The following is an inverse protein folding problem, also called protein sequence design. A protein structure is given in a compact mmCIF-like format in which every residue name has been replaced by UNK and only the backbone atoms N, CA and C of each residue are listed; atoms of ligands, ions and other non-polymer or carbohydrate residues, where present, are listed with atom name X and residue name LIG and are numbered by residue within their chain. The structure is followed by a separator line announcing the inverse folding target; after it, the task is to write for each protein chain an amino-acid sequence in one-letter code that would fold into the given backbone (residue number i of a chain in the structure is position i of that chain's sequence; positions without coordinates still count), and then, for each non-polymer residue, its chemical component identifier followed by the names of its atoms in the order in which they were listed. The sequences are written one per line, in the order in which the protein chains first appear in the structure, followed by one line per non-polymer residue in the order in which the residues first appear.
data_IF_218519345381
#
_entry.id   IF_218519345381
#
_cell.length_a   1.000
_cell.length_b   1.000
_cell.length_c   1.000
_cell.angle_alpha   90.00
_cell.angle_beta   90.00
_cell.angle_gamma   90.00
#
_symmetry.space_group_name_H-M   'P 1'
#
loop_
_entity.id
_entity.type
_entity.pdbx_description
1 polymer ?
#
# COMPACT_ATOMS: atom_id res chain seq x y z
N UNK A 1 -9.67 1.24 -15.74
CA UNK A 1 -8.57 1.01 -15.71
C UNK A 1 -8.25 0.76 -14.19
N UNK A 2 -7.77 -0.81 -14.06
CA UNK A 2 -7.09 -0.75 -12.36
C UNK A 2 -5.97 -0.02 -11.98
N UNK A 3 -5.69 0.31 -11.18
CA UNK A 3 -4.41 1.36 -10.23
C UNK A 3 -3.74 0.10 -9.97
N UNK A 4 -2.07 0.25 -10.23
CA UNK A 4 -1.03 -1.11 -10.14
C UNK A 4 -0.13 -0.20 -9.16
N UNK A 5 -0.16 0.24 -7.90
CA UNK A 5 0.96 0.56 -7.20
C UNK A 5 1.94 0.23 -6.74
N UNK A 6 3.04 0.80 -6.68
CA UNK A 6 4.93 0.25 -5.97
C UNK A 6 5.42 1.92 -5.51
N UNK A 7 6.32 1.35 -3.95
CA UNK A 7 6.59 2.84 -3.48
C UNK A 7 8.39 2.06 -4.06
N UNK A 8 9.10 3.74 -3.91
CA UNK A 8 10.46 3.21 -3.86
C UNK A 8 10.95 3.11 -5.22
N UNK A 9 10.28 3.37 -6.08
CA UNK A 9 10.86 3.39 -7.86
C UNK A 9 10.79 4.67 -8.89
N UNK A 10 11.79 4.98 -9.69
CA UNK A 10 11.45 6.11 -10.51
C UNK A 10 9.92 5.74 -11.00
N UNK A 11 9.30 6.43 -11.65
CA UNK A 11 8.34 6.43 -12.62
C UNK A 11 8.23 5.79 -13.75
N UNK A 12 9.51 6.12 -14.54
CA UNK A 12 10.08 5.59 -15.46
C UNK A 12 10.38 4.12 -15.16
N UNK A 13 11.08 3.48 -14.35
CA UNK A 13 11.70 2.01 -14.30
C UNK A 13 10.13 1.38 -13.41
N UNK A 14 9.81 1.47 -12.78
CA UNK A 14 8.17 1.15 -12.36
C UNK A 14 7.11 1.12 -13.61
N UNK A 15 7.28 2.00 -14.46
CA UNK A 15 6.60 1.73 -15.66
C UNK A 15 6.81 0.37 -16.47
N UNK A 16 8.23 0.30 -16.34
CA UNK A 16 8.52 -1.00 -17.55
C UNK A 16 8.10 -2.38 -17.11
N UNK A 17 7.60 -2.73 -15.81
CA UNK A 17 7.27 -3.58 -14.81
C UNK A 17 5.51 -3.55 -15.06
N UNK A 18 4.99 -2.50 -15.75
CA UNK A 18 3.13 -2.10 -15.89
C UNK A 18 2.74 -1.59 -14.68
N UNK A 19 3.42 -1.13 -13.83
CA UNK A 19 2.77 -0.19 -12.67
C UNK A 19 2.29 1.37 -12.90
N UNK A 20 1.15 1.81 -12.54
CA UNK A 20 0.60 3.13 -13.22
C UNK A 20 0.02 4.08 -12.42
N UNK A 21 0.32 3.86 -10.88
CA UNK A 21 0.24 4.16 -9.85
C UNK A 21 1.71 4.47 -9.16
N UNK A 22 2.13 5.87 -8.68
CA UNK A 22 3.38 5.58 -8.22
C UNK A 22 3.55 6.51 -6.36
N UNK A 23 4.91 6.55 -6.22
CA UNK A 23 4.54 7.30 -5.08
C UNK A 23 5.39 8.50 -5.42
N UNK A 24 4.75 10.11 -5.00
CA UNK A 24 5.57 11.55 -5.81
C UNK A 24 5.71 11.70 -3.80
N UNK A 25 6.94 12.80 -4.26
CA UNK A 25 7.09 13.53 -3.20
C UNK A 25 6.70 15.06 -3.32
N UNK A 26 7.01 15.59 -5.05
CA UNK A 26 6.44 16.82 -5.56
C UNK A 26 5.95 16.87 -6.68
N UNK A 27 5.10 18.20 -6.64
CA UNK A 27 4.51 19.09 -8.16
C UNK A 27 5.24 18.44 -9.58
N UNK A 28 6.54 18.43 -9.52
CA UNK A 28 7.47 18.24 -10.65
C UNK A 28 7.44 16.93 -10.60
N UNK A 29 7.00 16.04 -9.76
CA UNK A 29 7.43 14.77 -10.23
C UNK A 29 5.97 14.05 -10.27
N UNK A 30 4.95 14.86 -10.46
CA UNK A 30 3.51 14.63 -10.41
C UNK A 30 3.48 14.79 -11.52
N UNK A 31 3.91 15.92 -12.50
CA UNK A 31 4.12 16.80 -13.46
C UNK A 31 4.68 15.82 -14.90
N UNK A 32 5.62 15.36 -14.55
CA UNK A 32 6.38 14.82 -15.16
C UNK A 32 5.95 13.18 -15.40
N UNK A 33 5.08 12.43 -14.27
CA UNK A 33 4.56 11.26 -14.73
C UNK A 33 4.51 10.54 -16.33
N UNK A 34 4.74 10.11 -16.71
CA UNK A 34 4.04 9.20 -18.03
C UNK A 34 2.31 9.24 -18.40
N UNK A 35 2.06 9.26 -19.16
CA UNK A 35 1.15 9.24 -19.94
C UNK A 35 -0.02 8.33 -19.23
N UNK A 36 -1.08 8.18 -18.51
CA UNK A 36 -2.01 7.12 -17.69
C UNK A 36 -1.63 6.78 -16.58
N UNK A 37 -0.23 7.37 -16.27
CA UNK A 37 0.08 7.30 -14.55
C UNK A 37 -0.33 8.39 -14.19
N UNK A 38 -0.67 7.63 -12.48
CA UNK A 38 -1.48 8.74 -11.64
C UNK A 38 -0.17 8.96 -10.09
N UNK A 39 -0.29 9.60 -9.59
CA UNK A 39 0.56 10.07 -8.55
C UNK A 39 -0.19 9.34 -7.26
N UNK A 40 -0.12 9.13 -6.08
CA UNK A 40 0.10 8.83 -4.57
C UNK A 40 1.50 9.93 -4.32
N UNK A 41 0.63 10.53 -3.32
CA UNK A 41 1.60 11.81 -3.13
C UNK A 41 2.33 10.94 -1.31
N UNK A 42 3.38 10.85 -1.15
CA UNK A 42 3.82 10.48 0.46
C UNK A 42 4.36 11.32 1.11
N UNK A 43 3.30 11.78 1.89
CA UNK A 43 3.12 12.52 3.04
C UNK A 43 4.35 12.12 4.34
N UNK A 44 3.88 11.28 4.91
CA UNK A 44 4.60 10.58 6.28
C UNK A 44 4.16 11.95 7.41
N UNK A 45 3.14 11.98 7.37
CA UNK A 45 2.92 12.83 8.93
C UNK A 45 1.21 12.40 9.05
N UNK A 46 1.49 12.19 10.58
CA UNK A 46 -0.11 11.97 11.41
C UNK A 46 -0.62 13.42 12.69
N UNK A 47 -0.22 14.37 12.03
CA UNK A 47 0.24 15.56 12.96
C UNK A 47 -1.65 16.37 13.08
N UNK A 48 -2.14 16.04 11.89
CA UNK A 48 -3.38 16.71 11.76
C UNK A 48 -3.18 17.81 10.81
N UNK A 49 -4.35 18.42 10.03
CA UNK A 49 -4.35 19.69 9.13
C UNK A 49 -3.42 21.02 9.91
N UNK A 50 -2.21 20.38 10.40
CA UNK A 50 -1.27 21.57 10.65
C UNK A 50 -0.68 22.32 9.37
N UNK A 51 -0.38 23.47 9.53
CA UNK A 51 0.44 24.55 8.76
C UNK A 51 1.29 23.80 7.83
N UNK A 52 2.10 22.77 8.27
CA UNK A 52 3.26 22.06 7.43
C UNK A 52 2.30 20.91 6.89
N UNK A 53 1.70 20.45 7.26
CA UNK A 53 0.46 19.29 6.49
C UNK A 53 -0.06 19.96 5.19
N UNK A 54 -0.67 21.60 5.77
CA UNK A 54 -1.46 22.29 4.50
C UNK A 54 -0.40 22.91 3.62
N UNK A 55 0.60 23.24 3.78
CA UNK A 55 1.53 23.50 2.98
C UNK A 55 2.33 22.68 2.07
N UNK A 56 2.53 21.18 2.00
CA UNK A 56 2.79 20.17 1.65
C UNK A 56 1.89 19.46 0.47
N UNK A 57 0.48 19.68 0.95
CA UNK A 57 -0.73 19.35 0.35
C UNK A 57 -0.86 20.46 -0.53
N UNK A 58 -1.33 21.98 -0.46
CA UNK A 58 -1.91 22.45 -1.27
C UNK A 58 -1.02 22.76 -2.59
N UNK A 59 0.03 22.51 -2.88
CA UNK A 59 0.83 22.75 -4.58
C UNK A 59 0.09 21.19 -4.97
N UNK A 60 -0.51 20.60 -4.70
CA UNK A 60 -1.43 19.62 -5.34
C UNK A 60 -2.43 19.74 -6.14
N UNK A 61 -3.06 21.01 -5.54
CA UNK A 61 -4.43 21.32 -5.52
C UNK A 61 -4.44 21.80 -7.42
N UNK A 62 -5.56 21.16 -8.09
CA UNK A 62 -6.18 21.21 -9.41
C UNK A 62 -5.26 19.96 -10.31
N UNK A 63 -4.30 19.65 -9.92
CA UNK A 63 -3.30 18.68 -10.52
C UNK A 63 -4.18 17.46 -10.99
N UNK A 64 -4.33 17.36 -12.29
CA UNK A 64 -4.75 16.02 -13.35
C UNK A 64 -3.96 15.12 -13.20
N UNK A 65 -3.21 14.71 -12.25
CA UNK A 65 -2.20 13.48 -12.55
C UNK A 65 -2.42 12.94 -11.06
N UNK A 66 -2.98 13.86 -9.91
CA UNK A 66 -3.21 13.15 -8.98
C UNK A 66 -3.98 12.11 -8.68
N UNK A 67 -3.93 11.06 -7.62
CA UNK A 67 -4.50 10.46 -7.62
C UNK A 67 -5.14 10.58 -6.01
N UNK A 68 -4.00 11.09 -5.21
CA UNK A 68 -4.85 10.58 -3.41
C UNK A 68 -3.16 11.22 -3.13
N UNK A 69 -3.60 10.79 -1.46
CA UNK A 69 -1.98 11.21 -0.46
C UNK A 69 -2.09 9.60 0.18
N UNK A 70 -0.48 9.36 0.47
CA UNK A 70 -0.77 8.05 1.19
C UNK A 70 0.24 9.32 2.18
N UNK A 71 -0.65 8.94 3.44
CA UNK A 71 -0.46 10.08 5.06
C UNK A 71 0.78 9.15 6.16
N UNK A 72 0.21 8.16 5.92
CA UNK A 72 1.48 7.19 6.71
C UNK A 72 1.38 6.35 6.74
N UNK A 73 2.41 5.21 6.36
CA UNK A 73 2.85 3.54 6.53
C UNK A 73 2.83 3.03 8.36
N UNK A 74 2.03 2.39 8.51
CA UNK A 74 1.81 2.02 9.70
C UNK A 74 1.60 2.92 10.90
N UNK A 75 0.79 3.44 10.74
CA UNK A 75 0.33 4.87 12.04
C UNK A 75 0.26 3.98 13.18
N UNK A 76 1.00 4.54 14.62
CA UNK A 76 1.10 3.75 15.76
C UNK A 76 0.56 4.51 17.13
N UNK A 77 -0.71 3.89 16.81
CA UNK A 77 -1.72 4.57 17.70
C UNK A 77 -1.01 4.63 19.23
N UNK A 78 -0.10 3.77 19.46
CA UNK A 78 0.41 3.98 20.73
C UNK A 78 1.96 4.68 21.09
N UNK A 79 2.54 5.13 19.88
CA UNK A 79 3.55 5.91 19.60
C UNK A 79 4.95 5.21 20.05
N UNK A 80 4.93 3.82 20.34
CA UNK A 80 5.63 2.83 21.32
C UNK A 80 7.25 2.50 19.87
N UNK A 81 6.53 1.88 18.62
CA UNK A 81 6.66 1.39 17.54
C UNK A 81 7.06 1.66 16.07
N UNK A 82 6.45 3.24 16.15
CA UNK A 82 6.32 3.89 14.68
C UNK A 82 6.10 5.57 15.05
N UNK A 83 5.31 5.81 14.23
CA UNK A 83 5.00 7.40 13.81
C UNK A 83 3.60 7.52 14.79
N UNK A 84 3.81 7.99 15.69
CA UNK A 84 2.48 8.34 16.56
C UNK A 84 1.59 8.96 15.48
N UNK A 85 0.41 7.88 15.83
CA UNK A 85 -0.65 9.05 15.41
C UNK A 85 -2.26 8.82 16.09
N UNK A 86 -3.18 9.96 15.94
CA UNK A 86 -4.57 9.95 16.40
C UNK A 86 -5.14 9.59 15.92
N UNK A 87 -6.57 9.05 15.96
CA UNK A 87 -7.63 9.31 14.88
C UNK A 87 -8.18 10.38 14.64
N UNK A 88 -8.26 11.40 15.45
CA UNK A 88 -8.61 12.59 15.24
C UNK A 88 -7.15 13.38 14.37
N UNK A 89 -6.21 13.02 14.38
CA UNK A 89 -4.89 13.88 13.69
C UNK A 89 -5.22 13.40 11.93
N UNK A 90 -5.20 11.99 12.08
CA UNK A 90 -5.52 11.28 10.43
C UNK A 90 -6.58 12.46 10.42
N UNK A 91 -8.08 12.10 10.82
CA UNK A 91 -9.22 12.44 10.33
C UNK A 91 -8.95 14.08 10.05
N UNK A 92 -8.31 14.77 10.67
CA UNK A 92 -8.56 16.17 10.44
C UNK A 92 -7.75 16.08 9.35
N UNK A 93 -6.39 15.69 8.63
CA UNK A 93 -5.95 15.41 7.57
C UNK A 93 -6.70 15.10 6.32
N UNK A 94 -7.28 13.90 6.55
CA UNK A 94 -8.64 13.81 5.72
C UNK A 94 -9.30 14.16 5.03
N UNK A 95 -9.74 14.84 5.81
CA UNK A 95 -11.16 15.75 5.90
C UNK A 95 -10.83 16.98 5.28
N UNK A 96 -9.21 17.75 5.38
CA UNK A 96 -8.63 18.76 5.16
C UNK A 96 -8.76 18.46 3.12
N UNK A 97 -8.55 17.43 2.87
CA UNK A 97 -7.85 16.93 1.76
C UNK A 97 -9.31 16.44 1.04
N UNK A 98 -10.24 16.57 1.66
CA UNK A 98 -11.89 15.91 1.05
C UNK A 98 -12.29 17.24 0.88
N UNK A 99 -12.28 18.20 1.66
CA UNK A 99 -12.80 20.07 1.39
C UNK A 99 -11.99 20.61 0.31
N UNK A 100 -10.85 20.30 0.35
CA UNK A 100 -10.20 21.40 -0.82
C UNK A 100 -9.38 20.54 -1.72
N UNK A 101 -9.61 19.26 -1.86
CA UNK A 101 -9.04 18.50 -3.34
C UNK A 101 -10.23 17.46 -3.50
N UNK A 102 -11.46 18.07 -4.30
CA UNK A 102 -12.23 17.02 -4.70
C UNK A 102 -12.17 15.98 -5.38
N UNK A 103 -12.07 14.67 -4.99
CA UNK A 103 -11.80 13.65 -5.71
C UNK A 103 -10.48 12.85 -5.67
N UNK A 104 -9.48 13.80 -4.65
CA UNK A 104 -8.04 13.25 -3.96
C UNK A 104 -8.85 12.15 -2.75
N UNK A 105 -7.89 11.21 -2.89
CA UNK A 105 -8.00 9.96 -2.54
C UNK A 105 -7.06 9.91 -1.15
N UNK A 106 -7.34 9.30 -0.07
CA UNK A 106 -6.46 9.21 1.16
C UNK A 106 -6.23 7.60 1.59
N UNK A 107 -5.09 7.52 1.99
CA UNK A 107 -4.24 6.19 2.19
C UNK A 107 -3.79 6.00 3.12
N UNK A 108 -3.61 4.44 3.91
CA UNK A 108 -2.59 4.44 4.82
C UNK A 108 -2.44 2.93 4.71
N UNK A 109 -1.06 2.48 5.39
CA UNK A 109 -0.98 1.13 5.69
C UNK A 109 -1.56 0.47 6.92
N UNK A 110 -1.87 -0.45 7.67
CA UNK A 110 -2.46 -0.48 8.53
C UNK A 110 -1.43 -1.40 9.75
N UNK A 111 -1.29 -0.70 10.87
CA UNK A 111 -0.09 -1.32 11.57
C UNK A 111 -0.38 -2.52 12.61
N UNK A 112 -0.47 -3.70 12.15
CA UNK A 112 -0.43 -4.48 12.91
C UNK A 112 -0.78 -4.84 14.55
N UNK A 113 -1.16 -4.83 15.30
CA UNK A 113 -1.16 -4.46 16.98
C UNK A 113 -0.95 -5.94 17.49
N UNK A 114 -1.52 -7.00 16.67
CA UNK A 114 -1.46 -8.30 17.17
C UNK A 114 -0.18 -9.17 16.62
N UNK A 115 -0.54 -10.24 16.61
CA UNK A 115 1.18 -10.86 15.57
C UNK A 115 0.22 -11.77 14.29
N UNK A 116 1.47 -11.99 13.42
CA UNK A 116 0.43 -12.66 12.29
C UNK A 116 -0.09 -13.90 12.41
N UNK A 117 0.14 -14.60 13.79
CA UNK A 117 -0.93 -15.83 13.64
C UNK A 117 -1.91 -15.30 14.20
N UNK A 118 -1.86 -14.24 14.85
CA UNK A 118 -3.61 -13.57 15.52
C UNK A 118 -2.89 -12.21 15.36
N UNK A 119 -3.51 -11.27 13.84
CA UNK A 119 -4.00 -9.92 13.77
C UNK A 119 -4.73 -9.48 14.55
N UNK A 120 -4.19 -8.10 14.60
CA UNK A 120 -5.82 -7.50 15.58
C UNK A 120 -5.35 -5.87 15.08
N UNK A 121 -6.33 -5.68 15.04
CA UNK A 121 -6.61 -3.66 14.47
C UNK A 121 -7.51 -3.21 15.49
N UNK A 122 -7.74 -3.66 16.39
CA UNK A 122 -8.81 -3.04 17.33
C UNK A 122 -8.40 -2.25 18.10
N UNK A 123 -9.22 -0.93 18.14
CA UNK A 123 -8.39 0.37 18.42
C UNK A 123 -7.44 1.47 18.18
N UNK A 124 -7.53 0.92 16.73
CA UNK A 124 -6.50 1.73 15.52
C UNK A 124 -7.88 2.67 14.52
N UNK A 125 -7.22 2.34 13.51
CA UNK A 125 -7.98 2.97 12.47
C UNK A 125 -8.33 2.83 11.55
N UNK A 126 -10.12 3.19 11.42
CA UNK A 126 -11.14 2.90 10.45
C UNK A 126 -11.86 3.96 9.99
N UNK A 127 -13.10 3.80 8.96
CA UNK A 127 -13.34 4.60 7.77
C UNK A 127 -14.26 5.65 9.02
N UNK A 128 -15.04 4.88 9.73
CA UNK A 128 -15.81 5.76 10.70
C UNK A 128 -15.43 7.00 11.92
N UNK A 129 -13.47 6.57 12.10
CA UNK A 129 -12.81 7.32 13.02
C UNK A 129 -11.93 8.51 12.24
N UNK A 130 -11.65 7.56 11.13
CA UNK A 130 -10.18 8.67 10.03
C UNK A 130 -10.87 9.55 8.72
N UNK A 131 -12.43 8.80 8.37
CA UNK A 131 -13.19 8.91 7.64
C UNK A 131 -11.52 8.84 5.86
N UNK A 132 -10.80 8.20 6.13
CA UNK A 132 -9.85 7.48 5.33
C UNK A 132 -10.47 6.86 3.75
N UNK A 133 -9.88 6.79 2.61
CA UNK A 133 -10.69 6.50 1.40
C UNK A 133 -10.50 4.55 1.50
N UNK A 134 -9.05 4.40 1.53
CA UNK A 134 -8.47 3.02 1.82
C UNK A 134 -7.46 3.22 2.69
N UNK A 135 -7.00 1.54 2.91
CA UNK A 135 -6.56 0.72 4.09
C UNK A 135 -6.36 -0.45 3.75
N UNK A 136 -4.05 -0.36 3.17
CA UNK A 136 -3.53 -0.88 3.04
C UNK A 136 -3.23 -2.41 4.17
N UNK A 137 -3.75 -3.65 3.85
CA UNK A 137 -3.34 -4.51 4.67
C UNK A 137 -2.36 -5.58 4.15
N UNK A 138 -1.39 -6.02 4.49
CA UNK A 138 0.13 -6.12 4.33
C UNK A 138 0.28 -7.53 5.17
N UNK A 139 0.13 -8.50 4.79
CA UNK A 139 0.63 -9.91 5.47
C UNK A 139 1.69 -10.26 4.64
N UNK A 140 2.76 -10.43 5.08
CA UNK A 140 3.96 -11.29 4.40
C UNK A 140 4.18 -13.23 4.93
N UNK A 141 3.57 -13.25 4.16
CA UNK A 141 3.61 -15.15 4.56
C UNK A 141 4.85 -16.10 4.49
N UNK A 142 5.47 -15.23 3.30
CA UNK A 142 7.09 -16.02 3.05
C UNK A 142 7.83 -15.57 3.76
N UNK A 143 8.32 -16.55 4.86
CA UNK A 143 8.96 -16.65 5.92
C UNK A 143 10.42 -17.90 6.29
N UNK A 144 11.13 -17.36 6.75
CA UNK A 144 12.24 -18.75 7.25
C UNK A 144 11.61 -18.80 8.48
N UNK A 145 11.82 -20.15 9.63
CA UNK A 145 11.39 -20.46 10.47
C UNK A 145 10.20 -21.01 10.81
N UNK A 146 9.85 -21.27 9.81
CA UNK A 146 8.21 -21.94 9.57
C UNK A 146 8.22 -23.14 9.12
N UNK A 147 7.62 -24.61 9.27
CA UNK A 147 7.53 -25.60 8.17
C UNK A 147 6.92 -25.50 7.03
N UNK A 148 6.07 -24.43 6.37
CA UNK A 148 5.36 -23.94 5.52
C UNK A 148 5.31 -22.69 5.36
N UNK A 149 4.66 -22.29 4.01
CA UNK A 149 4.16 -21.00 3.73
C UNK A 149 2.89 -20.88 4.26
N UNK A 150 2.45 -20.10 4.99
CA UNK A 150 1.33 -19.75 5.78
C UNK A 150 0.55 -18.50 5.34
N UNK A 151 -0.42 -18.85 3.64
CA UNK A 151 -1.16 -18.25 2.67
C UNK A 151 -2.55 -17.90 3.67
N UNK A 152 -3.04 -18.56 4.95
CA UNK A 152 -3.81 -17.94 5.58
C UNK A 152 -3.44 -16.67 6.18
N UNK A 153 -2.75 -16.62 6.70
CA UNK A 153 -2.01 -15.21 6.68
C UNK A 153 -2.89 -14.07 6.41
N UNK A 154 -2.98 -13.97 4.74
CA UNK A 154 -3.76 -13.13 4.12
C UNK A 154 -5.16 -13.14 4.26
N UNK A 155 -5.85 -14.48 4.87
CA UNK A 155 -7.33 -14.66 5.36
C UNK A 155 -7.72 -13.99 6.20
N UNK A 156 -6.65 -14.44 7.40
CA UNK A 156 -6.83 -13.88 8.84
C UNK A 156 -6.98 -12.40 9.18
N UNK A 157 -5.55 -11.73 8.70
CA UNK A 157 -5.04 -10.32 8.34
C UNK A 157 -6.92 -9.37 7.88
N UNK A 158 -7.22 -10.04 6.76
CA UNK A 158 -7.93 -9.36 6.24
C UNK A 158 -9.54 -9.49 7.21
N UNK A 159 -9.64 -10.41 7.71
CA UNK A 159 -10.72 -10.92 8.12
C UNK A 159 -10.52 -10.01 9.91
N UNK A 160 -9.60 -9.53 10.29
CA UNK A 160 -9.20 -8.86 11.29
C UNK A 160 -9.42 -7.44 11.23
N UNK A 161 -8.64 -7.19 9.96
CA UNK A 161 -9.49 -5.51 9.44
C UNK A 161 -10.78 -5.18 9.06
N UNK A 162 -11.52 -6.35 8.50
CA UNK A 162 -12.92 -6.29 8.74
C UNK A 162 -13.89 -6.12 9.92
N UNK A 163 -13.28 -7.33 11.13
CA UNK A 163 -13.13 -7.09 12.54
C UNK A 163 -13.37 -5.63 12.97
N UNK A 164 -12.49 -4.91 12.91
CA UNK A 164 -11.97 -3.97 13.36
C UNK A 164 -12.87 -2.44 12.47
N UNK A 165 -13.31 -3.05 11.98
CA UNK A 165 -14.51 -2.20 11.24
C UNK A 165 -13.87 -1.63 9.75
N UNK A 166 -13.03 -2.07 8.86
CA UNK A 166 -12.35 -1.80 7.08
C UNK A 166 -13.28 -2.47 6.59
N UNK A 167 -14.11 -1.57 5.91
CA UNK A 167 -15.03 -2.59 4.84
C UNK A 167 -14.28 -3.64 3.53
N UNK A 168 -14.58 -4.48 3.32
CA UNK A 168 -13.57 -5.20 2.05
C UNK A 168 -13.48 -3.89 0.88
N UNK A 169 -14.26 -3.09 0.95
CA UNK A 169 -14.49 -2.21 -0.50
C UNK A 169 -13.35 -1.46 -0.51
N UNK A 170 -12.64 -0.83 0.99
CA UNK A 170 -11.95 0.03 1.17
C UNK A 170 -10.41 -0.64 1.50
N UNK A 171 -10.55 -2.26 1.54
CA UNK A 171 -9.22 -2.52 1.73
C UNK A 171 -8.42 -2.50 0.68
N UNK A 172 -7.16 -2.54 0.40
CA UNK A 172 -5.92 -2.67 -0.66
C UNK A 172 -5.15 -3.87 -0.51
N UNK A 173 -4.55 -4.62 -1.45
CA UNK A 173 -4.09 -5.58 -1.09
C UNK A 173 -2.25 -5.40 -1.06
N UNK A 174 -1.84 -5.56 -0.17
CA UNK A 174 -0.23 -5.63 -0.08
C UNK A 174 0.60 -6.98 -0.38
N UNK A 175 0.77 -6.81 -1.30
CA UNK A 175 1.62 -8.07 -1.65
C UNK A 175 3.45 -8.38 -1.54
N UNK A 176 3.78 -9.25 -0.97
CA UNK A 176 5.31 -9.01 -0.38
C UNK A 176 6.03 -9.71 -1.84
N UNK A 177 6.66 -8.44 -2.01
CA UNK A 177 7.65 -8.42 -3.07
C UNK A 177 9.31 -8.28 -2.29
N UNK A 178 9.75 -8.56 -1.44
CA UNK A 178 10.97 -8.40 -0.64
C UNK A 178 10.92 -9.36 0.07
N UNK A 179 12.46 -9.63 0.28
CA UNK A 179 13.04 -10.34 1.53
C UNK A 179 14.27 -10.72 1.61
N UNK A 180 14.88 -11.29 2.70
CA UNK A 180 16.42 -10.98 3.24
C UNK A 180 16.18 -9.57 4.28
N UNK A 181 17.64 -9.09 4.20
CA UNK A 181 17.78 -7.79 4.91
C UNK A 181 17.51 -8.21 6.22
N UNK A 182 17.57 -7.06 7.37
CA UNK A 182 17.67 -7.12 8.40
C UNK A 182 16.69 -7.12 9.23
N UNK A 183 15.21 -7.25 8.49
CA UNK A 183 14.13 -7.45 8.93
C UNK A 183 14.10 -8.58 9.69
N UNK A 184 13.23 -8.39 10.65
CA UNK A 184 12.58 -10.11 11.38
C UNK A 184 11.60 -10.15 11.71
N UNK A 185 10.99 -10.92 11.53
CA UNK A 185 9.33 -11.41 11.29
C UNK A 185 9.41 -11.91 13.00
N UNK A 186 7.98 -11.66 13.33
CA UNK A 186 7.30 -11.40 14.89
C UNK A 186 7.55 -12.97 15.17
N UNK A 187 8.14 -14.17 14.49
CA UNK A 187 8.56 -15.39 14.93
C UNK A 187 9.77 -15.95 15.31
N UNK A 188 10.77 -14.60 15.14
CA UNK A 188 12.12 -14.81 15.29
C UNK A 188 12.91 -14.63 13.81
N UNK A 189 11.79 -15.39 12.55
CA UNK A 189 12.35 -15.93 11.09
C UNK A 189 12.96 -14.53 10.37
N UNK A 190 12.97 -14.35 9.34
CA UNK A 190 13.41 -13.73 8.27
C UNK A 190 12.29 -13.64 7.29
N UNK A 191 11.89 -12.57 6.28
CA UNK A 191 11.41 -12.49 5.33
C UNK A 191 12.36 -12.75 4.16
N UNK A 192 11.65 -13.59 2.80
CA UNK A 192 11.81 -13.93 1.75
C UNK A 192 11.25 -13.61 0.78
N UNK A 193 11.82 -13.36 -0.49
CA UNK A 193 11.65 -12.52 -1.98
C UNK A 193 10.47 -14.21 -2.43
N UNK A 194 9.48 -13.77 -2.31
CA UNK A 194 9.05 -14.54 -2.86
C UNK A 194 9.07 -15.75 -4.41
N UNK A 195 8.80 -16.72 -4.52
CA UNK A 195 9.05 -17.02 -6.18
C UNK A 195 7.62 -16.79 -6.92
N UNK A 196 7.81 -16.93 -7.98
CA UNK A 196 6.33 -16.73 -8.82
C UNK A 196 5.47 -16.90 -8.90
N UNK A 197 5.30 -18.33 -8.33
CA UNK A 197 4.06 -19.37 -7.47
C UNK A 197 3.86 -19.42 -6.24
N UNK A 198 4.97 -18.59 -5.66
CA UNK A 198 4.34 -18.12 -4.23
C UNK A 198 3.61 -17.16 -4.64
N UNK A 199 3.79 -15.98 -5.61
CA UNK A 199 3.19 -14.84 -5.48
C UNK A 199 2.06 -15.18 -6.21
N UNK A 200 1.76 -16.17 -7.42
CA UNK A 200 0.82 -16.10 -7.76
C UNK A 200 -0.54 -16.89 -6.42
N UNK A 201 0.13 -17.79 -5.82
CA UNK A 201 -1.22 -17.91 -4.75
C UNK A 201 -1.68 -17.09 -3.66
N UNK A 202 -0.53 -15.95 -3.40
CA UNK A 202 -0.75 -15.10 -2.66
C UNK A 202 -1.86 -13.82 -2.99
N UNK A 203 -1.57 -13.64 -4.41
CA UNK A 203 -2.61 -12.84 -5.29
C UNK A 203 -4.49 -13.92 -5.24
N UNK A 204 -3.97 -14.81 -5.63
CA UNK A 204 -5.47 -16.15 -5.67
C UNK A 204 -6.31 -15.81 -3.98
N UNK A 205 -5.68 -15.75 -3.03
CA UNK A 205 -5.93 -15.47 -1.58
C UNK A 205 -6.79 -14.09 -1.72
N UNK A 206 -5.92 -13.00 -2.39
CA UNK A 206 -6.45 -11.75 -2.32
C UNK A 206 -7.55 -11.54 -3.43
N UNK A 207 -7.59 -12.24 -4.53
CA UNK A 207 -8.52 -12.08 -5.50
C UNK A 207 -9.84 -12.58 -4.71
N UNK A 208 -9.56 -13.71 -4.02
CA UNK A 208 -10.82 -14.34 -3.25
C UNK A 208 -11.54 -13.25 -2.19
N UNK A 209 -10.66 -12.10 -1.07
CA UNK A 209 -11.23 -11.83 -0.11
C UNK A 209 -11.48 -10.48 -0.74
N UNK A 210 -10.87 -9.93 -1.87
CA UNK A 210 -11.08 -8.56 -2.28
C UNK A 210 -10.88 -8.21 -3.77
N UNK A 211 -12.22 -8.80 -4.38
CA UNK A 211 -12.10 -8.98 -6.15
C UNK A 211 -11.91 -8.00 -6.69
N UNK A 212 -12.37 -6.93 -6.11
CA UNK A 212 -12.76 -4.92 -6.79
C UNK A 212 -11.92 -4.41 -6.45
N UNK A 213 -10.81 -4.15 -5.65
CA UNK A 213 -9.80 -3.01 -4.93
C UNK A 213 -9.52 -2.24 -5.94
N UNK A 214 -9.31 -0.53 -5.30
CA UNK A 214 -9.10 0.52 -6.09
C UNK A 214 -7.65 0.47 -6.73
N UNK A 215 -7.13 -0.42 -6.35
CA UNK A 215 -5.57 -0.61 -6.60
C UNK A 215 -5.24 -1.78 -5.66
N UNK A 216 -4.03 -1.95 -6.42
CA UNK A 216 -3.20 -3.28 -5.47
C UNK A 216 -1.58 -2.51 -5.09
N UNK A 217 -1.26 -2.97 -4.37
CA UNK A 217 -0.05 -2.81 -3.68
C UNK A 217 1.46 -3.53 -3.82
N UNK A 218 1.77 -3.26 -4.51
CA UNK A 218 4.11 -4.14 -4.54
C UNK A 218 4.58 -3.50 -3.62
N UNK A 219 4.31 -4.16 -2.48
CA UNK A 219 5.86 -3.92 -1.35
C UNK A 219 7.26 -4.17 -1.19
N UNK A 220 8.03 -3.35 -2.09
CA UNK A 220 8.11 -2.38 -2.54
C UNK A 220 9.16 -2.21 -4.10
N UNK A 221 9.12 -1.28 -4.86
CA UNK A 221 10.09 -1.21 -5.68
C UNK A 221 11.94 -1.11 -5.33
N UNK A 222 11.96 -0.35 -4.17
CA UNK A 222 13.24 -0.25 -3.40
C UNK A 222 13.82 -0.73 -2.53
N UNK A 223 15.18 -1.14 -2.25
CA UNK A 223 15.27 -1.66 -1.22
C UNK A 223 15.06 -1.06 0.25
N UNK A 224 14.79 -1.84 1.12
CA UNK A 224 15.38 -1.20 2.63
C UNK A 224 15.79 -2.38 3.56
N UNK A 225 16.62 -1.87 4.59
CA UNK A 225 16.79 -2.50 5.14
C UNK A 225 18.25 -3.83 4.84
N UNK A 226 18.65 -3.35 3.50
CA UNK A 226 19.44 -4.57 2.63
C UNK A 226 19.04 -5.68 2.39
N UNK A 227 18.06 -5.35 2.18
CA UNK A 227 16.87 -6.75 1.55
C UNK A 227 16.79 -6.85 0.24
N UNK A 228 16.51 -7.67 -0.92
CA UNK A 228 15.70 -7.86 -2.16
C UNK A 228 14.55 -6.90 -2.16
N UNK A 229 14.45 -6.23 -3.05
CA UNK A 229 13.19 -5.66 -3.31
C UNK A 229 12.89 -6.15 -4.63
N UNK A 230 11.30 -5.61 -5.32
CA UNK A 230 11.36 -5.71 -6.45
C UNK A 230 11.80 -5.02 -7.71
N UNK A 231 12.64 -4.09 -7.45
CA UNK A 231 13.40 -3.52 -8.15
C UNK A 231 14.82 -3.88 -8.99
N UNK A 232 15.01 -5.15 -7.78
CA UNK A 232 16.70 -6.26 -8.37
C UNK A 232 15.58 -7.84 -8.24
N UNK A 233 14.47 -7.92 -8.84
CA UNK A 233 13.58 -9.36 -8.43
C UNK A 233 13.21 -9.72 -10.35
N UNK A 234 14.14 -9.85 -11.05
CA UNK A 234 13.46 -9.77 -12.80
C UNK A 234 12.71 -10.83 -12.85
N UNK A 235 12.38 -11.55 -12.31
CA UNK A 235 11.10 -12.92 -12.07
C UNK A 235 10.01 -12.27 -11.59
N UNK A 236 10.07 -11.54 -10.58
CA UNK A 236 8.94 -10.86 -10.05
C UNK A 236 8.43 -9.18 -10.91
N UNK A 237 9.20 -8.94 -11.87
CA UNK A 237 8.98 -7.50 -12.54
C UNK A 237 8.47 -8.32 -13.57
N UNK A 238 8.63 -9.58 -14.14
CA UNK A 238 8.15 -10.14 -14.99
C UNK A 238 6.69 -10.39 -14.66
N UNK A 239 6.57 -11.12 -13.73
CA UNK A 239 5.21 -12.04 -13.21
C UNK A 239 4.20 -9.95 -13.18
N UNK A 240 4.84 -9.54 -12.41
CA UNK A 240 3.85 -8.47 -12.23
C UNK A 240 3.42 -7.21 -14.01
N UNK A 241 4.61 -7.49 -14.66
CA UNK A 241 4.54 -7.26 -15.86
C UNK A 241 2.72 -7.84 -16.48
N UNK A 242 2.91 -9.27 -16.89
CA UNK A 242 1.68 -9.58 -17.28
C UNK A 242 0.46 -9.60 -16.23
N UNK A 243 0.59 -9.73 -15.09
CA UNK A 243 -0.80 -9.25 -14.20
C UNK A 243 -1.18 -7.53 -14.47
N UNK A 244 -0.59 -6.40 -14.57
CA UNK A 244 -0.58 -5.28 -14.41
C UNK A 244 -1.54 -4.90 -16.25
N UNK A 245 -0.80 -6.08 -16.79
CA UNK A 245 -1.11 -5.32 -18.13
C UNK A 245 -2.34 -6.50 -18.61
N UNK A 246 -2.86 -7.26 -17.82
CA UNK A 246 -3.88 -8.16 -18.64
C UNK A 246 -4.84 -7.53 -17.95
N UNK A 247 -5.43 -6.47 -17.55
CA UNK A 247 -6.16 -6.15 -17.39
C UNK A 247 -6.43 -4.76 -18.45
N UNK A 248 -6.13 -4.47 -19.59
CA UNK A 248 -5.28 -3.86 -20.59
C UNK A 248 -6.26 -4.70 -21.91
N UNK A 249 -6.23 -5.81 -22.05
CA UNK A 249 -6.26 -6.89 -23.20
C UNK A 249 -8.22 -6.16 -22.88
N UNK A 250 -8.70 -6.14 -22.25
CA UNK A 250 -10.29 -6.62 -22.35
C UNK A 250 -11.23 -5.52 -22.98
N UNK A 251 -10.57 -4.27 -23.45
CA UNK A 251 -10.84 -3.28 -23.95
C UNK A 251 -11.14 -3.53 -25.42
N UNK A 252 -12.50 -3.65 -25.89
CA UNK A 252 -12.65 -4.27 -26.93
C UNK A 252 -12.22 -3.05 -27.90
N UNK A 253 -10.90 -3.48 -28.84
CA UNK A 253 -10.57 -2.60 -30.29
C UNK A 253 -11.70 -2.02 -31.18
N UNK A 254 -11.56 -0.84 -30.76
CA UNK A 254 -12.19 0.28 -31.78
C UNK A 254 -11.70 0.43 -33.28
#
# INVERSE_FOLDING_TARGET
MTLHYTSGGSAAEIATAGFNLVDVSSVEQLNALPAGMKGLVWLDEANGASLSFIQKVTPFIGNPKLFGFFLADEPDPTGKWGVYATADNLKAESDWIHSNLPGAKTFITMMNMGSAANPDFSNTFNPANTHIDYYGVDPYPVQTGTSAVDYNMIDRTVAAAVASGVPNSQIVPVYQTFGGGNWTTDTDGKFVVPSTSQMQTMMDHWDHLVPSPAFDYAYAWGSQQGDTALGNSPELQAFFLKHNLHNVDDLPRR
#
